data_IF_708182292321
#
_entry.id   IF_708182292321
#
_cell.length_a   1.000
_cell.length_b   1.000
_cell.length_c   1.000
_cell.angle_alpha   90.00
_cell.angle_beta   90.00
_cell.angle_gamma   90.00
#
_symmetry.space_group_name_H-M   'P 1'
#
loop_
_entity.id
_entity.type
_entity.pdbx_description
1 polymer ?
#
# COMPACT_ATOMS: atom_id res chain seq x y z
N UNK A 1 0.98 7.12 -14.28
CA UNK A 1 0.12 8.26 -13.78
C UNK A 1 0.52 8.64 -12.40
N UNK A 2 1.22 9.98 -12.00
CA UNK A 2 1.09 10.27 -10.91
C UNK A 2 -0.18 10.14 -10.27
N UNK A 3 -0.71 9.92 -9.27
CA UNK A 3 -2.15 10.01 -8.53
C UNK A 3 -2.60 11.30 -8.17
N UNK A 4 -1.84 12.37 -8.31
CA UNK A 4 -2.05 13.70 -7.73
C UNK A 4 -2.86 14.53 -9.11
N UNK A 5 -2.14 13.61 -10.35
CA UNK A 5 -3.12 14.20 -11.79
C UNK A 5 -4.70 13.86 -12.03
N UNK A 6 -5.11 13.17 -10.97
CA UNK A 6 -6.26 12.37 -11.29
C UNK A 6 -7.61 12.69 -10.56
N UNK A 7 -7.40 13.88 -9.00
CA UNK A 7 -7.94 14.17 -8.28
C UNK A 7 -9.19 15.07 -9.25
N UNK A 8 -10.51 14.87 -9.68
CA UNK A 8 -11.14 15.74 -10.35
C UNK A 8 -11.67 16.82 -9.28
N UNK A 9 -12.15 17.79 -10.09
CA UNK A 9 -12.66 18.81 -9.03
C UNK A 9 -13.76 18.19 -7.57
N UNK A 10 -12.99 18.56 -6.39
CA UNK A 10 -13.13 18.35 -5.23
C UNK A 10 -14.51 18.67 -5.06
N UNK A 11 -15.64 18.48 -4.71
CA UNK A 11 -16.51 18.61 -3.95
C UNK A 11 -16.73 18.54 -2.90
N UNK A 12 -17.25 19.87 -1.99
CA UNK A 12 -17.63 19.86 -0.43
C UNK A 12 -19.48 20.23 -0.30
N UNK A 13 -19.77 19.31 0.85
CA UNK A 13 -20.46 18.99 1.46
C UNK A 13 -20.72 20.38 2.28
N UNK A 14 -21.05 21.35 2.52
CA UNK A 14 -22.21 22.29 3.69
C UNK A 14 -22.95 22.29 4.26
N UNK A 15 -23.06 22.00 5.99
CA UNK A 15 -23.94 22.02 6.71
C UNK A 15 -24.67 23.12 6.56
N UNK A 16 -25.59 23.64 7.32
CA UNK A 16 -26.84 24.89 7.36
C UNK A 16 -26.05 25.97 8.04
N UNK A 17 -24.96 25.93 8.94
CA UNK A 17 -24.02 26.53 9.07
C UNK A 17 -23.13 27.72 8.19
N UNK A 18 -22.78 27.08 7.04
CA UNK A 18 -21.74 26.80 5.42
C UNK A 18 -20.54 26.46 6.37
N UNK A 19 -20.34 25.87 7.39
CA UNK A 19 -19.14 24.95 8.01
C UNK A 19 -18.72 23.55 6.33
N UNK A 20 -17.98 23.36 6.16
CA UNK A 20 -17.67 22.15 5.29
C UNK A 20 -17.85 21.34 6.23
N UNK A 21 -18.46 20.37 5.79
CA UNK A 21 -18.68 18.86 6.97
C UNK A 21 -18.23 17.13 6.11
N UNK A 22 -18.23 17.73 5.08
CA UNK A 22 -17.61 16.51 4.01
C UNK A 22 -17.28 17.14 2.80
N UNK A 23 -16.85 15.90 2.15
CA UNK A 23 -16.00 15.85 0.08
C UNK A 23 -16.76 14.44 -0.32
N UNK A 24 -17.12 15.33 -1.72
CA UNK A 24 -17.84 13.69 -1.90
C UNK A 24 -16.75 13.77 -3.32
N UNK A 25 -16.52 11.99 -3.45
CA UNK A 25 -15.93 12.00 -4.79
C UNK A 25 -16.12 10.92 -5.21
N UNK A 26 -16.15 10.69 -6.94
CA UNK A 26 -16.51 9.73 -7.71
C UNK A 26 -15.82 8.45 -6.87
N UNK A 27 -16.20 7.56 -7.02
CA UNK A 27 -15.86 5.66 -6.44
C UNK A 27 -14.45 5.51 -7.28
N UNK A 28 -13.74 6.14 -8.51
CA UNK A 28 -12.70 5.88 -8.99
C UNK A 28 -11.99 6.69 -8.28
N UNK A 29 -12.30 8.08 -8.16
CA UNK A 29 -11.30 8.79 -7.07
C UNK A 29 -10.86 8.39 -6.11
N UNK A 30 -12.10 7.68 -4.84
CA UNK A 30 -11.76 7.27 -3.97
C UNK A 30 -10.95 5.96 -3.68
N UNK A 31 -11.19 5.30 -4.84
CA UNK A 31 -10.18 4.01 -4.69
C UNK A 31 -8.83 4.50 -4.95
N UNK A 32 -8.29 5.26 -6.14
CA UNK A 32 -7.05 6.17 -6.70
C UNK A 32 -6.28 6.88 -5.22
N UNK A 33 -7.55 7.29 -3.91
CA UNK A 33 -6.79 7.94 -3.50
C UNK A 33 -5.89 6.94 -2.59
N UNK A 34 -6.94 5.71 -2.50
CA UNK A 34 -6.68 4.33 -0.95
C UNK A 34 -5.50 4.23 -1.44
N UNK A 35 -5.52 3.84 -3.09
CA UNK A 35 -4.41 3.05 -3.61
C UNK A 35 -3.10 4.33 -3.46
N UNK A 36 -3.13 5.63 -3.49
CA UNK A 36 -2.22 6.64 -3.52
C UNK A 36 -1.31 6.11 -1.82
N UNK A 37 -2.35 6.21 -1.32
CA UNK A 37 -1.89 6.13 0.30
C UNK A 37 -1.45 4.72 0.61
N UNK A 38 -1.74 3.70 -0.05
CA UNK A 38 -1.08 2.59 0.31
C UNK A 38 0.69 2.47 -0.34
N UNK A 39 0.46 2.97 -1.40
CA UNK A 39 1.72 3.31 -1.93
C UNK A 39 2.55 3.73 -1.19
N UNK A 40 2.01 4.71 -0.50
CA UNK A 40 3.14 5.59 0.09
C UNK A 40 3.40 4.68 1.29
N UNK A 41 2.53 4.06 1.69
CA UNK A 41 3.14 3.47 2.75
C UNK A 41 4.05 2.15 2.42
N UNK A 42 3.43 1.22 1.08
CA UNK A 42 4.43 0.73 1.16
C UNK A 42 5.82 1.18 0.53
N UNK A 43 6.08 1.90 0.12
CA UNK A 43 7.10 2.45 -0.44
C UNK A 43 8.13 2.80 0.97
N UNK A 44 7.52 3.15 1.87
CA UNK A 44 8.59 3.42 3.43
C UNK A 44 8.70 2.13 4.21
N UNK A 45 7.73 1.01 3.63
CA UNK A 45 7.85 -0.42 4.19
C UNK A 45 9.27 -0.72 3.57
N UNK A 46 9.43 -0.87 2.30
CA UNK A 46 10.05 -1.29 0.94
C UNK A 46 11.93 -0.34 1.59
N UNK A 47 11.94 0.72 1.61
CA UNK A 47 12.78 1.85 1.72
C UNK A 47 13.61 1.37 3.54
N UNK A 48 12.67 1.19 4.39
CA UNK A 48 13.32 0.41 5.63
C UNK A 48 13.92 -1.14 5.65
N UNK A 49 13.14 -1.62 4.58
CA UNK A 49 13.46 -2.67 4.44
C UNK A 49 14.97 -3.07 3.87
N UNK A 50 14.95 -2.60 2.76
CA UNK A 50 16.12 -2.53 1.82
C UNK A 50 17.69 -1.37 2.59
N UNK A 51 16.96 -0.86 3.86
CA UNK A 51 18.22 0.03 4.45
C UNK A 51 18.60 -1.21 5.28
N UNK A 52 17.80 -1.95 6.30
CA UNK A 52 18.19 -3.12 6.69
C UNK A 52 19.09 -4.54 6.05
N UNK A 53 18.57 -4.71 5.11
CA UNK A 53 19.05 -5.35 3.80
C UNK A 53 20.94 -4.65 3.65
N UNK A 54 20.98 -3.48 3.44
CA UNK A 54 22.60 -2.62 2.33
C UNK A 54 23.28 -2.97 4.42
N UNK A 55 22.59 -2.85 5.63
CA UNK A 55 23.63 -2.88 6.68
C UNK A 55 23.39 -4.37 6.78
N UNK A 56 23.15 -5.02 6.51
CA UNK A 56 23.19 -6.46 6.47
C UNK A 56 24.38 -7.40 5.84
N UNK A 57 24.58 -6.55 4.92
CA UNK A 57 25.24 -6.85 3.42
C UNK A 57 24.83 -7.91 2.55
N UNK A 58 23.18 -7.63 2.58
CA UNK A 58 22.61 -8.33 1.57
C UNK A 58 21.01 -9.32 2.27
N UNK A 59 20.43 -9.70 1.19
CA UNK A 59 19.16 -10.69 2.00
C UNK A 59 19.93 -12.15 2.99
N UNK A 60 20.47 -12.77 2.19
CA UNK A 60 20.77 -14.09 2.73
C UNK A 60 21.69 -13.54 4.20
N UNK A 61 22.17 -12.67 4.10
CA UNK A 61 23.21 -12.45 5.42
C UNK A 61 22.21 -11.84 6.48
N UNK A 62 21.17 -10.94 5.99
CA UNK A 62 20.10 -10.52 6.86
C UNK A 62 18.98 -12.14 7.26
N UNK A 63 19.31 -13.00 6.94
CA UNK A 63 18.69 -14.08 7.33
C UNK A 63 17.06 -14.39 6.50
N UNK A 64 17.01 -13.46 5.02
CA UNK A 64 15.84 -13.66 4.53
C UNK A 64 16.18 -15.07 3.39
N UNK A 65 15.31 -15.92 3.40
CA UNK A 65 15.29 -17.23 2.26
C UNK A 65 14.27 -16.81 0.98
N UNK A 66 14.87 -17.09 -0.21
CA UNK A 66 13.86 -16.99 -1.23
C UNK A 66 13.23 -17.41 -0.94
N UNK A 67 12.16 -16.42 -1.75
CA UNK A 67 10.64 -17.26 -1.88
C UNK A 67 10.14 -18.67 -2.51
N UNK A 68 10.92 -18.93 -3.45
CA UNK A 68 11.53 -20.03 -4.41
C UNK A 68 11.88 -21.81 -3.28
N UNK A 69 12.66 -20.78 -2.71
CA UNK A 69 13.26 -21.96 -1.86
C UNK A 69 12.05 -22.56 -0.53
N UNK A 70 11.26 -21.59 -0.40
CA UNK A 70 10.11 -21.83 0.74
C UNK A 70 8.64 -22.19 0.34
N UNK A 71 8.38 -21.99 -0.67
CA UNK A 71 7.29 -21.87 -1.72
C UNK A 71 6.07 -23.17 -1.22
N UNK A 72 6.60 -24.57 -1.56
CA UNK A 72 6.50 -25.50 -1.42
C UNK A 72 6.02 -26.03 -0.26
N UNK A 73 7.01 -25.35 0.97
CA UNK A 73 6.71 -25.97 2.23
C UNK A 73 5.42 -24.97 3.19
N UNK A 74 5.59 -23.37 2.31
CA UNK A 74 4.72 -22.81 3.00
C UNK A 74 2.92 -23.17 2.21
N UNK A 75 3.00 -23.99 0.69
CA UNK A 75 2.05 -24.03 -0.06
C UNK A 75 1.26 -25.39 0.38
N UNK A 76 1.56 -25.67 2.10
CA UNK A 76 1.32 -27.15 2.69
C UNK A 76 -0.54 -27.62 2.52
N UNK A 77 -0.23 -29.17 2.37
CA UNK A 77 -1.27 -30.19 2.02
C UNK A 77 -2.81 -29.48 1.85
N UNK A 78 -3.31 -30.33 1.16
CA UNK A 78 -4.76 -29.77 1.51
C UNK A 78 -5.29 -30.33 2.85
N UNK A 79 -6.31 -29.68 3.41
CA UNK A 79 -6.79 -30.55 4.55
C UNK A 79 -7.71 -31.57 4.42
N UNK A 80 -6.94 -32.79 4.10
CA UNK A 80 -8.12 -33.77 3.90
C UNK A 80 -9.07 -33.83 5.16
N UNK A 81 -10.74 -34.06 5.20
CA UNK A 81 -11.48 -34.25 5.65
C UNK A 81 -12.24 -33.45 7.14
#
# INVERSE_FOLDING_TARGET
MPATAALPAVQYLTDTEGRRTGVLLDIQAWESLVEWIEIGRDARAAVKVLTELTAAGGARTAGWVAWEDVREEWAGEPTEG
#
